data_IF_250053096643
#
_entry.id   IF_250053096643
#
_cell.length_a   1.000
_cell.length_b   1.000
_cell.length_c   1.000
_cell.angle_alpha   90.00
_cell.angle_beta   90.00
_cell.angle_gamma   90.00
#
_symmetry.space_group_name_H-M   'P 1'
#
loop_
_entity.id
_entity.type
_entity.pdbx_description
1 polymer ?
#
# COMPACT_ATOMS: atom_id res chain seq x y z
N UNK A 1 -24.02 -11.96 0.59
CA UNK A 1 -24.02 -11.19 -0.23
C UNK A 1 -22.53 -10.77 -0.60
N UNK A 2 -22.46 -11.13 -2.21
CA UNK A 2 -21.07 -11.17 -2.39
C UNK A 2 -20.62 -9.50 -2.69
N UNK A 3 -19.25 -9.15 -1.85
CA UNK A 3 -18.56 -8.32 -1.95
C UNK A 3 -18.14 -7.56 -3.32
N UNK A 4 -18.53 -8.03 -4.46
CA UNK A 4 -18.79 -7.59 -5.68
C UNK A 4 -19.71 -6.56 -6.04
N UNK A 5 -21.23 -7.07 -5.21
CA UNK A 5 -22.05 -6.77 -5.17
C UNK A 5 -21.69 -4.98 -4.45
N UNK A 6 -21.46 -5.36 -2.54
CA UNK A 6 -21.23 -3.59 -2.63
C UNK A 6 -19.80 -3.01 -3.06
N UNK A 7 -18.95 -3.75 -3.66
CA UNK A 7 -17.91 -2.61 -4.61
C UNK A 7 -18.69 -2.30 -5.21
N UNK A 8 -19.61 -3.11 -6.05
CA UNK A 8 -20.20 -2.19 -7.37
C UNK A 8 -20.91 -1.09 -6.99
N UNK A 9 -21.94 -1.23 -5.75
CA UNK A 9 -22.60 -0.66 -5.54
C UNK A 9 -22.43 1.14 -4.76
N UNK A 10 -21.33 0.68 -4.13
CA UNK A 10 -20.38 1.74 -3.51
C UNK A 10 -19.21 2.44 -4.48
N UNK A 11 -18.75 2.14 -6.06
CA UNK A 11 -18.61 2.86 -7.13
C UNK A 11 -19.57 4.03 -7.82
N UNK A 12 -20.76 3.13 -7.80
CA UNK A 12 -22.05 4.13 -8.52
C UNK A 12 -22.35 4.96 -7.32
N UNK A 13 -22.18 4.80 -6.22
CA UNK A 13 -22.81 6.23 -5.42
C UNK A 13 -21.95 7.09 -5.66
N UNK A 14 -20.48 6.23 -5.48
CA UNK A 14 -19.76 7.84 -5.83
C UNK A 14 -19.75 8.68 -7.11
N UNK A 15 -20.19 7.96 -8.11
CA UNK A 15 -20.47 8.37 -9.40
C UNK A 15 -21.31 9.66 -9.24
N UNK A 16 -22.25 9.32 -8.67
CA UNK A 16 -23.80 10.07 -8.27
C UNK A 16 -22.99 11.06 -7.79
N UNK A 17 -22.27 11.11 -6.46
CA UNK A 17 -22.01 12.23 -5.98
C UNK A 17 -21.37 13.18 -6.54
N UNK A 18 -20.07 12.39 -7.17
CA UNK A 18 -19.43 13.23 -8.43
C UNK A 18 -20.24 13.84 -9.40
N UNK A 19 -21.60 13.36 -9.66
CA UNK A 19 -22.29 14.33 -10.75
C UNK A 19 -22.69 15.23 -10.06
N UNK A 20 -23.34 15.16 -8.49
CA UNK A 20 -23.82 16.26 -8.14
C UNK A 20 -22.72 17.38 -7.35
N UNK A 21 -21.75 16.73 -7.05
CA UNK A 21 -21.19 18.10 -7.01
C UNK A 21 -20.44 18.91 -8.20
N UNK A 22 -20.08 17.99 -9.30
CA UNK A 22 -20.53 18.99 -10.54
C UNK A 22 -21.56 19.72 -11.11
N UNK A 23 -22.70 19.54 -10.68
CA UNK A 23 -24.02 20.06 -10.85
C UNK A 23 -24.21 21.58 -10.22
N UNK A 24 -23.21 21.26 -8.54
CA UNK A 24 -23.46 22.55 -7.79
C UNK A 24 -22.35 23.63 -8.15
N UNK A 25 -20.92 23.42 -9.14
CA UNK A 25 -20.45 24.08 -9.12
C UNK A 25 -18.88 23.88 -8.09
N UNK A 26 -19.19 22.87 -7.28
CA UNK A 26 -17.98 22.62 -6.01
C UNK A 26 -16.99 22.02 -6.41
N UNK A 27 -15.99 22.93 -6.25
CA UNK A 27 -14.45 22.35 -6.88
C UNK A 27 -14.24 21.05 -6.24
N UNK A 28 -13.85 20.30 -6.89
CA UNK A 28 -12.87 19.02 -6.62
C UNK A 28 -12.22 19.48 -5.86
N UNK A 29 -12.49 18.60 -4.45
CA UNK A 29 -11.89 18.05 -3.34
C UNK A 29 -10.14 18.23 -3.73
N UNK A 30 -9.28 18.85 -3.59
CA UNK A 30 -7.67 18.83 -3.91
C UNK A 30 -7.79 17.00 -4.17
N UNK A 31 -7.13 16.40 -5.29
CA UNK A 31 -6.56 15.22 -4.93
C UNK A 31 -6.36 14.14 -4.18
N UNK A 32 -7.83 13.75 -3.55
CA UNK A 32 -7.53 12.42 -2.29
C UNK A 32 -8.30 11.51 -3.10
N UNK A 33 -8.56 11.04 -4.10
CA UNK A 33 -9.10 9.58 -4.47
C UNK A 33 -7.91 8.93 -4.45
N UNK A 34 -8.35 8.18 -3.80
CA UNK A 34 -8.43 6.29 -2.95
C UNK A 34 -7.33 5.88 -4.19
N UNK A 35 -7.36 6.03 -5.60
CA UNK A 35 -6.79 5.40 -6.52
C UNK A 35 -5.91 6.33 -7.45
N UNK A 36 -5.12 6.99 -6.69
CA UNK A 36 -4.43 7.80 -7.45
C UNK A 36 -3.10 7.45 -7.94
N UNK A 37 -3.25 6.38 -9.10
CA UNK A 37 -2.20 6.01 -9.18
C UNK A 37 -0.95 7.33 -9.77
N UNK A 38 -0.91 8.28 -10.26
CA UNK A 38 0.10 9.24 -10.88
C UNK A 38 0.94 9.84 -9.86
N UNK A 39 0.25 10.08 -8.49
CA UNK A 39 1.10 10.41 -7.38
C UNK A 39 1.60 9.51 -6.60
N UNK A 40 1.21 8.37 -6.88
CA UNK A 40 1.95 6.98 -6.39
C UNK A 40 2.62 6.43 -6.77
N UNK A 41 3.04 6.94 -8.12
CA UNK A 41 4.22 6.06 -9.11
C UNK A 41 5.39 6.26 -8.27
N UNK A 42 6.37 7.04 -7.48
CA UNK A 42 7.26 6.80 -7.28
C UNK A 42 7.18 5.43 -5.98
N UNK A 43 6.06 5.96 -5.16
CA UNK A 43 5.96 5.05 -3.97
C UNK A 43 5.62 3.41 -4.58
N UNK A 44 5.09 3.23 -5.64
CA UNK A 44 4.72 2.31 -6.35
C UNK A 44 6.27 1.34 -6.34
N UNK A 45 7.13 2.30 -7.41
CA UNK A 45 8.03 1.78 -7.80
C UNK A 45 9.19 1.54 -7.22
N UNK A 46 9.39 2.15 -5.60
CA UNK A 46 10.23 2.08 -4.56
C UNK A 46 9.35 0.50 -3.67
N UNK A 47 8.87 0.67 -3.83
CA UNK A 47 7.42 -1.08 -3.09
C UNK A 47 8.14 -2.09 -4.00
N UNK A 48 8.41 -1.65 -5.52
CA UNK A 48 8.40 -3.11 -6.36
C UNK A 48 9.80 -3.55 -6.27
N UNK A 49 10.80 -2.69 -6.26
CA UNK A 49 12.29 -2.60 -6.38
C UNK A 49 12.81 -3.44 -4.97
N UNK A 50 11.95 -2.38 -3.96
CA UNK A 50 12.35 -3.48 -2.00
C UNK A 50 11.83 -5.15 -2.71
N UNK A 51 10.51 -5.17 -2.34
CA UNK A 51 10.13 -6.25 -2.75
C UNK A 51 10.45 -7.04 -3.61
N UNK A 52 10.77 -6.97 -4.95
CA UNK A 52 11.40 -7.76 -6.18
C UNK A 52 13.38 -7.61 -5.96
N UNK A 53 13.72 -6.83 -5.63
CA UNK A 53 15.14 -7.08 -5.53
C UNK A 53 16.21 -7.14 -4.76
N UNK A 54 15.71 -6.74 -3.20
CA UNK A 54 16.15 -6.77 -2.40
C UNK A 54 16.16 -8.38 -1.73
N UNK A 55 15.22 -9.42 -1.89
CA UNK A 55 14.95 -10.83 -1.49
C UNK A 55 16.15 -11.46 -2.51
N UNK A 56 16.53 -10.73 -3.69
CA UNK A 56 17.13 -11.57 -5.03
C UNK A 56 18.47 -11.01 -4.31
N UNK A 57 18.77 -10.09 -4.09
CA UNK A 57 20.24 -9.58 -3.35
C UNK A 57 20.47 -10.23 -2.63
N UNK A 58 20.06 -10.52 -1.21
CA UNK A 58 20.12 -11.16 -0.33
C UNK A 58 20.22 -12.78 -0.21
N UNK A 59 19.86 -13.36 -1.12
CA UNK A 59 19.83 -14.87 -2.25
C UNK A 59 21.16 -14.64 -2.46
N UNK A 60 21.74 -13.97 -3.26
CA UNK A 60 23.04 -14.06 -3.36
C UNK A 60 23.74 -13.72 -2.54
N UNK A 61 23.61 -13.02 -1.20
CA UNK A 61 24.17 -13.39 0.16
C UNK A 61 24.32 -13.86 1.02
N UNK A 62 23.39 -14.60 0.92
CA UNK A 62 22.82 -15.94 1.64
C UNK A 62 24.22 -17.24 1.51
N UNK A 63 24.72 -18.23 2.19
CA UNK A 63 24.94 -19.62 1.61
C UNK A 63 24.27 -20.45 1.45
N UNK A 64 24.66 -21.36 0.89
CA UNK A 64 23.96 -22.19 0.05
C UNK A 64 23.00 -22.94 0.86
N UNK A 65 23.67 -23.55 1.94
CA UNK A 65 23.28 -24.21 2.81
C UNK A 65 22.14 -23.73 3.91
N UNK A 66 22.45 -22.46 4.32
CA UNK A 66 21.57 -22.22 5.35
C UNK A 66 20.78 -20.64 5.35
N UNK A 67 20.33 -20.31 4.31
CA UNK A 67 19.65 -19.22 3.48
C UNK A 67 18.64 -18.28 4.74
N UNK A 68 19.06 -18.14 5.46
CA UNK A 68 18.66 -17.41 6.89
C UNK A 68 17.97 -15.84 6.49
N UNK A 69 19.32 -14.87 5.79
CA UNK A 69 19.11 -13.87 5.36
C UNK A 69 17.56 -13.74 4.84
N UNK A 70 17.52 -14.47 3.79
CA UNK A 70 16.07 -14.46 2.87
C UNK A 70 15.14 -15.23 3.21
N UNK A 71 14.91 -16.40 3.77
CA UNK A 71 14.03 -16.58 4.13
C UNK A 71 13.28 -16.49 5.81
N UNK A 72 14.43 -15.89 6.62
CA UNK A 72 14.08 -15.66 8.20
C UNK A 72 13.44 -14.11 8.00
N UNK A 73 14.97 -13.16 8.13
CA UNK A 73 14.98 -12.15 7.58
C UNK A 73 14.50 -11.01 6.80
N UNK A 74 14.34 -11.63 5.87
CA UNK A 74 13.79 -10.54 4.98
C UNK A 74 12.09 -10.54 5.41
N UNK A 75 11.27 -11.81 5.50
CA UNK A 75 9.93 -11.71 5.25
C UNK A 75 9.43 -11.21 7.05
N UNK A 76 10.26 -11.61 7.87
CA UNK A 76 9.49 -11.34 9.02
C UNK A 76 10.04 -10.05 9.81
N UNK A 77 11.06 -9.58 9.44
CA UNK A 77 11.26 -8.18 9.71
C UNK A 77 11.77 -6.57 8.20
N UNK A 78 12.50 -7.41 7.76
CA UNK A 78 12.37 -6.48 6.69
C UNK A 78 10.89 -5.77 6.19
N UNK A 79 10.20 -6.91 5.24
CA UNK A 79 9.23 -6.49 4.40
C UNK A 79 8.19 -6.22 5.30
N UNK A 80 7.64 -6.19 6.63
CA UNK A 80 6.89 -5.44 7.31
C UNK A 80 7.24 -4.13 8.18
N UNK A 81 8.55 -4.07 8.17
CA UNK A 81 9.01 -2.93 8.15
C UNK A 81 8.82 -1.64 7.22
N UNK A 82 9.26 -2.43 6.47
CA UNK A 82 8.99 -1.62 5.03
C UNK A 82 8.20 -1.30 4.60
N UNK A 83 7.37 -2.19 4.33
CA UNK A 83 5.87 -1.64 4.16
C UNK A 83 4.85 -1.01 5.11
N UNK A 84 5.09 -0.67 6.00
CA UNK A 84 4.70 0.27 6.82
C UNK A 84 5.03 0.84 7.09
N UNK A 85 6.77 1.36 6.47
CA UNK A 85 6.82 2.91 6.48
C UNK A 85 6.51 3.52 4.73
N UNK A 86 6.70 2.93 4.19
CA UNK A 86 6.07 3.42 2.48
C UNK A 86 4.57 3.57 2.71
N UNK A 87 3.51 2.59 3.79
CA UNK A 87 2.52 3.08 3.43
C UNK A 87 2.48 4.45 4.47
N UNK A 88 2.91 4.61 5.53
CA UNK A 88 3.01 5.95 6.52
C UNK A 88 3.49 7.02 5.43
N UNK A 89 4.26 6.19 4.78
CA UNK A 89 4.90 7.85 4.09
C UNK A 89 3.91 8.50 3.09
N UNK A 90 3.34 7.65 2.49
CA UNK A 90 2.51 7.80 1.47
C UNK A 90 1.11 8.36 1.82
N UNK A 91 0.41 7.97 3.18
CA UNK A 91 -0.88 8.51 4.09
C UNK A 91 -0.55 9.91 4.51
N UNK A 92 0.61 9.93 5.07
CA UNK A 92 1.11 11.93 5.61
C UNK A 92 0.83 12.62 4.33
N UNK A 93 1.07 11.71 2.93
CA UNK A 93 1.24 12.65 2.18
C UNK A 93 0.07 12.81 1.45
N UNK A 94 -0.76 11.49 0.81
CA UNK A 94 -1.60 11.85 -0.04
C UNK A 94 -3.19 11.73 0.94
N UNK A 95 -3.07 11.11 2.32
CA UNK A 95 -3.88 10.62 3.31
C UNK A 95 -4.15 9.00 2.82
N UNK A 96 -5.64 8.53 2.93
CA UNK A 96 -6.01 7.43 2.70
C UNK A 96 -5.99 6.81 0.86
N UNK A 97 -4.63 6.01 1.19
CA UNK A 97 -4.56 5.64 -0.87
C UNK A 97 -4.77 3.87 -0.41
N UNK A 98 -5.96 3.50 -1.16
CA UNK A 98 -6.08 2.21 -0.90
C UNK A 98 -5.18 1.07 -2.20
N UNK A 99 -5.06 1.70 -3.07
CA UNK A 99 -3.80 1.88 -4.09
C UNK A 99 -2.66 1.09 -3.91
N UNK A 100 -1.87 1.38 -2.62
CA UNK A 100 -0.61 1.28 -2.34
C UNK A 100 -0.45 -0.46 -1.73
N UNK A 101 -1.85 -0.59 -0.62
CA UNK A 101 -1.83 -1.84 -0.05
C UNK A 101 -2.00 -2.79 -1.18
N UNK A 102 -3.17 -2.23 -1.68
CA UNK A 102 -3.49 -3.69 -3.08
C UNK A 102 -2.00 -4.12 -3.75
N UNK A 103 -1.22 -3.00 -4.42
CA UNK A 103 -0.43 -3.11 -4.98
C UNK A 103 0.33 -4.01 -4.61
N UNK A 104 1.41 -3.28 -3.34
CA UNK A 104 2.43 -3.94 -2.63
C UNK A 104 2.20 -5.61 -2.09
N UNK A 105 0.73 -5.52 -2.18
CA UNK A 105 0.14 -7.34 -1.86
C UNK A 105 0.35 -7.90 -3.61
N UNK A 106 0.15 -7.73 -4.24
CA UNK A 106 0.32 -7.87 -5.71
C UNK A 106 1.72 -8.22 -5.90
N UNK A 107 2.85 -7.30 -5.98
CA UNK A 107 3.94 -7.22 -6.25
C UNK A 107 4.88 -8.16 -5.74
N UNK A 108 4.55 -8.55 -4.11
CA UNK A 108 4.99 -9.56 -3.66
C UNK A 108 4.57 -11.09 -4.13
N UNK A 109 3.77 -10.96 -4.97
CA UNK A 109 3.01 -12.46 -5.70
C UNK A 109 4.58 -12.99 -6.60
N UNK A 110 5.43 -12.10 -7.25
CA UNK A 110 6.11 -12.76 -8.00
C UNK A 110 7.59 -13.04 -7.17
N UNK A 111 7.48 -12.39 -6.21
CA UNK A 111 8.63 -12.65 -5.24
C UNK A 111 8.26 -14.21 -4.61
N UNK A 112 6.95 -14.42 -4.09
CA UNK A 112 6.89 -15.46 -3.63
C UNK A 112 7.27 -16.49 -4.28
N UNK A 113 6.95 -16.65 -6.33
CA UNK A 113 6.97 -17.73 -6.95
C UNK A 113 8.33 -18.13 -7.38
N UNK A 114 9.14 -16.86 -7.64
CA UNK A 114 10.40 -17.17 -8.19
C UNK A 114 11.31 -16.84 -6.75
N UNK A 115 11.31 -16.67 -5.65
CA UNK A 115 12.60 -16.93 -4.73
C UNK A 115 11.92 -17.85 -3.68
N UNK A 116 11.11 -18.08 -3.13
CA UNK A 116 10.09 -18.90 -1.86
C UNK A 116 8.84 -19.98 -2.80
N UNK A 117 8.74 -20.58 -1.83
CA UNK A 117 7.16 -21.66 -2.44
C UNK A 117 5.87 -21.21 -2.01
N UNK A 118 5.12 -21.69 -2.47
CA UNK A 118 3.77 -21.38 -2.66
C UNK A 118 3.21 -21.11 -0.95
N UNK A 119 3.71 -21.68 0.23
CA UNK A 119 3.93 -22.07 1.60
C UNK A 119 3.80 -20.61 2.09
N UNK A 120 4.86 -19.58 1.24
CA UNK A 120 5.43 -18.31 1.27
C UNK A 120 3.92 -17.38 1.06
N UNK A 121 2.68 -17.18 0.43
CA UNK A 121 1.84 -16.94 0.02
C UNK A 121 0.97 -15.96 1.42
N UNK A 122 1.39 -16.17 2.53
CA UNK A 122 1.16 -15.54 3.79
C UNK A 122 1.68 -14.13 3.65
N UNK A 123 3.15 -13.71 2.90
CA UNK A 123 3.70 -12.45 2.85
C UNK A 123 3.12 -11.48 1.99
N UNK A 124 2.44 -12.35 1.22
CA UNK A 124 1.74 -11.01 0.75
C UNK A 124 0.26 -10.60 1.06
N UNK A 125 -0.15 -11.14 2.06
CA UNK A 125 -1.07 -10.81 2.85
C UNK A 125 -0.12 -9.51 4.06
N UNK A 126 0.54 -10.02 4.20
CA UNK A 126 1.29 -9.66 5.54
C UNK A 126 2.09 -7.85 4.94
N UNK A 127 2.69 -8.21 3.56
CA UNK A 127 2.63 -6.96 3.44
C UNK A 127 1.20 -6.04 2.69
N UNK A 128 0.52 -6.66 2.10
CA UNK A 128 -0.78 -5.70 2.11
C UNK A 128 -1.24 -5.35 3.38
N UNK A 129 -1.58 -5.64 4.91
CA UNK A 129 -1.91 -5.39 5.92
C UNK A 129 -1.07 -4.29 6.74
N UNK A 130 0.42 -4.65 6.31
CA UNK A 130 0.97 -3.93 7.23
C UNK A 130 1.70 -2.28 6.30
N UNK A 131 1.12 -2.47 4.77
CA UNK A 131 1.17 -1.17 3.58
C UNK A 131 -0.21 -0.14 4.26
N UNK A 132 -1.40 -1.29 4.26
CA UNK A 132 -2.27 -0.99 5.00
C UNK A 132 -2.79 0.05 6.36
N UNK A 133 -1.77 -0.97 6.82
CA UNK A 133 -1.90 -0.06 8.72
C UNK A 133 -0.87 1.12 8.84
N UNK A 134 0.37 1.42 7.48
CA UNK A 134 1.07 2.37 7.96
C UNK A 134 0.10 3.56 7.10
N UNK A 135 -0.20 3.38 6.29
CA UNK A 135 -1.04 4.14 5.03
C UNK A 135 -2.49 4.67 6.46
N UNK A 136 -2.97 3.97 7.13
CA UNK A 136 -4.03 4.53 7.57
C UNK A 136 -3.18 5.50 8.94
N UNK A 137 -2.58 5.04 9.76
CA UNK A 137 -1.38 5.34 10.69
C UNK A 137 -1.05 6.82 10.29
N UNK A 138 -0.26 6.90 8.64
CA UNK A 138 0.02 8.23 8.08
C UNK A 138 -0.92 8.98 7.97
N UNK A 139 -2.17 8.50 7.44
CA UNK A 139 -3.60 9.45 7.06
C UNK A 139 -4.13 10.43 8.53
N UNK A 140 -4.14 9.42 9.48
CA UNK A 140 -4.56 9.97 10.75
C UNK A 140 -4.14 10.90 11.71
N UNK A 141 -2.25 10.78 11.46
CA UNK A 141 -1.42 12.15 10.95
C UNK A 141 -1.63 12.82 10.51
N UNK A 142 -1.79 13.05 9.66
CA UNK A 142 -2.24 14.06 8.58
C UNK A 142 -3.56 14.87 9.22
N UNK A 143 -4.48 14.23 9.38
CA UNK A 143 -5.71 14.67 9.83
C UNK A 143 -5.52 15.35 11.31
N UNK A 144 -5.34 14.67 11.57
CA UNK A 144 -4.88 15.90 13.44
C UNK A 144 -3.96 16.90 13.41
N UNK A 145 -3.07 16.58 12.49
CA UNK A 145 -2.21 18.49 12.00
C UNK A 145 -2.99 19.19 11.23
N UNK A 146 -4.02 18.73 10.55
CA UNK A 146 -5.18 20.05 9.61
C UNK A 146 -6.03 20.78 10.98
N UNK A 147 -6.53 19.73 11.70
CA UNK A 147 -7.08 20.49 12.78
C UNK A 147 -6.22 21.40 14.19
N UNK A 148 -5.42 20.83 14.38
CA UNK A 148 -4.63 21.90 14.95
C UNK A 148 -4.04 23.03 14.30
N UNK A 149 -3.72 22.95 13.32
CA UNK A 149 -3.76 24.09 12.24
C UNK A 149 -4.59 25.44 11.73
N UNK A 150 -5.83 24.70 12.28
CA UNK A 150 -7.22 25.30 11.72
C UNK A 150 -7.96 26.21 13.15
N UNK A 151 -7.11 26.02 13.96
CA UNK A 151 -7.82 26.76 15.29
C UNK A 151 -6.86 27.81 15.61
N UNK A 152 -5.83 28.33 14.97
CA UNK A 152 -5.04 29.66 14.97
C UNK A 152 -5.43 30.57 13.90
#
# INVERSE_FOLDING_TARGET
MSLVVWLLRYLRWRAELDAIRRALGLARPAAGGVWQARLLKPYLLLAGALELLLPLLLRLLDPPDVPGLTQLFYPYLLLPFFCLAVGWSAGRRFGVALLLPVACGVLTLPCVFLVYNYTALFQAGAAFVFTLAGNLLGALVRRVRRHSCGET
#
